data_IF_947016090420
#
_entry.id   IF_947016090420
#
_cell.length_a   1.000
_cell.length_b   1.000
_cell.length_c   1.000
_cell.angle_alpha   90.00
_cell.angle_beta   90.00
_cell.angle_gamma   90.00
#
_symmetry.space_group_name_H-M   'P 1'
#
loop_
_entity.id
_entity.type
_entity.pdbx_description
1 polymer ?
#
# COMPACT_ATOMS: atom_id res chain seq x y z
N UNK A 1 -19.22 83.61 -62.50
CA UNK A 1 -18.01 82.75 -61.86
C UNK A 1 -17.90 81.65 -61.53
N UNK A 2 -17.74 80.53 -62.58
CA UNK A 2 -17.07 79.58 -63.28
C UNK A 2 -16.11 78.37 -62.48
N UNK A 3 -16.72 77.33 -62.79
CA UNK A 3 -15.72 75.94 -63.17
C UNK A 3 -15.74 74.78 -61.93
N UNK A 4 -15.67 73.74 -62.78
CA UNK A 4 -15.94 72.53 -62.88
C UNK A 4 -14.42 72.14 -62.04
N UNK A 5 -14.03 71.14 -61.46
CA UNK A 5 -13.26 70.34 -61.58
C UNK A 5 -13.72 68.54 -60.78
N UNK A 6 -13.42 67.42 -62.02
CA UNK A 6 -13.31 66.30 -61.48
C UNK A 6 -12.02 65.95 -61.08
N UNK A 7 -11.62 64.85 -59.83
CA UNK A 7 -10.38 64.21 -59.91
C UNK A 7 -11.20 62.73 -59.05
N UNK A 8 -10.60 61.59 -60.76
CA UNK A 8 -10.04 60.42 -60.14
C UNK A 8 -9.05 59.91 -59.52
N UNK A 9 -9.11 58.82 -58.75
CA UNK A 9 -7.72 57.75 -58.79
C UNK A 9 -8.02 56.86 -57.82
N UNK A 10 -8.62 55.79 -57.58
CA UNK A 10 -8.02 54.29 -57.26
C UNK A 10 -7.25 54.01 -55.60
N UNK A 11 -7.52 52.72 -55.21
CA UNK A 11 -6.95 51.55 -54.40
C UNK A 11 -6.59 52.11 -52.89
N UNK A 12 -6.95 50.97 -52.24
CA UNK A 12 -6.86 49.86 -52.35
C UNK A 12 -8.00 49.03 -50.97
N UNK A 13 -8.10 47.85 -51.04
CA UNK A 13 -8.47 47.09 -50.48
C UNK A 13 -7.88 46.79 -48.94
N UNK A 14 -9.10 47.02 -47.87
CA UNK A 14 -8.99 46.31 -46.77
C UNK A 14 -9.81 45.57 -46.10
N UNK A 15 -10.01 43.99 -46.84
CA UNK A 15 -10.42 42.92 -46.11
C UNK A 15 -9.64 42.71 -44.97
N UNK A 16 -10.55 43.12 -43.89
CA UNK A 16 -9.99 42.15 -42.52
C UNK A 16 -10.52 40.88 -42.31
N UNK A 17 -9.75 39.84 -42.97
CA UNK A 17 -10.44 38.48 -42.91
C UNK A 17 -10.47 38.45 -41.17
N UNK A 18 -11.62 38.72 -40.73
CA UNK A 18 -12.09 37.54 -39.61
C UNK A 18 -12.31 36.21 -40.16
N UNK A 19 -10.87 35.28 -39.88
CA UNK A 19 -11.25 33.75 -39.66
C UNK A 19 -12.36 33.82 -38.64
N UNK A 20 -13.70 34.04 -39.16
CA UNK A 20 -14.66 32.84 -38.37
C UNK A 20 -14.67 31.82 -38.83
N UNK A 21 -14.36 30.77 -37.39
CA UNK A 21 -14.18 29.45 -37.46
C UNK A 21 -16.12 29.06 -37.64
N UNK A 22 -16.79 29.41 -38.71
CA UNK A 22 -17.45 28.64 -39.37
C UNK A 22 -17.89 27.27 -39.20
N UNK A 23 -18.45 26.69 -37.94
CA UNK A 23 -18.91 25.31 -38.22
C UNK A 23 -19.37 24.94 -39.37
N UNK A 24 -18.21 23.74 -39.66
CA UNK A 24 -18.89 22.96 -40.94
C UNK A 24 -19.81 21.80 -41.21
N UNK A 25 -20.88 22.12 -41.69
CA UNK A 25 -22.12 21.87 -41.69
C UNK A 25 -21.90 20.06 -41.68
N UNK A 26 -23.05 19.54 -41.12
CA UNK A 26 -22.37 17.67 -40.94
C UNK A 26 -22.26 17.15 -42.88
N UNK A 27 -22.91 18.05 -44.16
CA UNK A 27 -22.49 17.41 -45.48
C UNK A 27 -21.49 17.97 -45.93
N UNK A 28 -20.86 18.95 -45.54
CA UNK A 28 -19.32 19.61 -46.17
C UNK A 28 -18.53 18.81 -45.10
N UNK A 29 -18.24 18.38 -43.63
CA UNK A 29 -17.60 17.61 -43.36
C UNK A 29 -17.43 16.15 -43.95
N UNK A 30 -18.28 15.29 -43.91
CA UNK A 30 -18.79 14.28 -45.26
C UNK A 30 -17.97 14.01 -46.19
N UNK A 31 -18.45 15.46 -46.67
CA UNK A 31 -17.75 15.94 -48.11
C UNK A 31 -16.11 16.04 -48.17
N UNK A 32 -15.63 16.35 -47.31
CA UNK A 32 -13.98 16.33 -47.11
C UNK A 32 -13.73 15.26 -46.56
N UNK A 33 -14.36 14.46 -46.07
CA UNK A 33 -14.18 13.44 -44.96
C UNK A 33 -14.04 12.10 -46.63
N UNK A 34 -14.79 12.07 -47.47
CA UNK A 34 -15.04 11.51 -49.30
C UNK A 34 -13.87 12.14 -49.86
N UNK A 35 -13.08 13.16 -49.64
CA UNK A 35 -12.06 13.72 -50.48
C UNK A 35 -10.70 13.70 -50.29
N UNK A 36 -11.08 12.30 -48.95
CA UNK A 36 -9.81 12.40 -48.24
C UNK A 36 -8.88 13.02 -47.33
N UNK A 37 -10.05 14.06 -46.87
CA UNK A 37 -9.23 15.12 -45.66
C UNK A 37 -9.02 14.73 -44.54
N UNK A 38 -8.07 14.22 -43.95
CA UNK A 38 -7.44 13.26 -42.79
C UNK A 38 -8.02 14.32 -41.28
N UNK A 39 -7.57 15.09 -41.31
CA UNK A 39 -8.63 15.65 -39.83
C UNK A 39 -10.51 15.68 -40.34
N UNK A 40 -10.85 15.89 -41.27
CA UNK A 40 -12.05 15.62 -41.44
C UNK A 40 -12.93 14.40 -41.55
N UNK A 41 -11.94 13.59 -41.48
CA UNK A 41 -12.19 11.83 -41.50
C UNK A 41 -12.15 11.76 -39.62
N UNK A 42 -11.45 12.15 -39.16
CA UNK A 42 -10.97 11.80 -37.54
C UNK A 42 -12.27 12.98 -37.01
N UNK A 43 -13.03 13.97 -37.04
CA UNK A 43 -13.64 14.79 -36.80
C UNK A 43 -14.96 13.69 -37.21
N UNK A 44 -15.26 13.20 -38.50
CA UNK A 44 -16.58 12.58 -38.37
C UNK A 44 -16.26 11.61 -37.91
N UNK A 45 -15.44 10.92 -37.74
CA UNK A 45 -15.83 9.91 -36.81
C UNK A 45 -16.36 9.78 -35.09
N UNK A 46 -15.36 10.91 -34.77
CA UNK A 46 -16.17 11.32 -33.65
C UNK A 46 -17.61 11.48 -33.64
N UNK A 47 -18.14 12.22 -34.11
CA UNK A 47 -19.38 12.54 -34.71
C UNK A 47 -20.03 11.31 -34.45
N UNK A 48 -19.66 10.35 -35.11
CA UNK A 48 -20.84 8.95 -35.41
C UNK A 48 -20.47 7.94 -33.83
N UNK A 49 -19.30 8.30 -33.33
CA UNK A 49 -18.48 7.34 -32.33
C UNK A 49 -19.58 7.80 -31.21
N UNK A 50 -20.29 9.55 -30.97
CA UNK A 50 -21.08 10.01 -30.41
C UNK A 50 -22.75 9.80 -30.90
N UNK A 51 -22.93 8.88 -31.51
CA UNK A 51 -23.92 8.60 -32.21
C UNK A 51 -24.31 7.31 -31.90
N UNK A 52 -23.63 6.51 -31.27
CA UNK A 52 -22.62 5.27 -31.35
C UNK A 52 -23.11 4.19 -32.35
N UNK A 53 -22.63 5.07 -33.57
CA UNK A 53 -22.33 4.17 -35.35
C UNK A 53 -20.83 3.93 -35.17
N UNK A 54 -20.54 2.90 -34.43
CA UNK A 54 -19.29 2.53 -33.93
C UNK A 54 -18.84 1.67 -35.74
N UNK A 55 -19.02 1.06 -36.51
CA UNK A 55 -18.56 0.79 -37.40
C UNK A 55 -18.34 1.58 -38.68
N UNK A 56 -19.23 2.65 -38.81
CA UNK A 56 -18.51 3.87 -39.65
C UNK A 56 -17.54 4.13 -38.76
N UNK A 57 -17.79 4.87 -37.64
CA UNK A 57 -16.98 5.70 -37.26
C UNK A 57 -15.46 4.70 -37.05
N UNK A 58 -15.74 3.48 -36.75
CA UNK A 58 -14.20 2.96 -36.86
C UNK A 58 -13.67 2.64 -38.74
N UNK A 59 -14.24 2.90 -39.44
CA UNK A 59 -14.29 3.02 -40.88
C UNK A 59 -13.21 4.09 -40.77
N UNK A 60 -13.99 5.14 -40.66
CA UNK A 60 -13.08 6.34 -40.60
C UNK A 60 -11.88 6.99 -39.75
N UNK A 61 -11.98 6.25 -37.87
CA UNK A 61 -10.98 6.70 -38.10
C UNK A 61 -9.81 6.01 -38.01
N UNK A 62 -10.05 4.50 -38.76
CA UNK A 62 -8.88 3.71 -39.79
C UNK A 62 -8.25 4.60 -40.28
N UNK A 63 -9.10 5.13 -41.60
CA UNK A 63 -8.87 5.94 -42.77
C UNK A 63 -7.54 7.42 -41.93
N UNK A 64 -8.41 7.95 -41.37
CA UNK A 64 -7.69 9.09 -40.28
C UNK A 64 -6.14 8.88 -39.71
N UNK A 65 -6.31 7.99 -39.35
CA UNK A 65 -4.75 6.94 -38.82
C UNK A 65 -4.09 6.89 -40.10
N UNK A 66 -4.40 6.12 -40.73
CA UNK A 66 -3.35 5.08 -41.96
C UNK A 66 -3.26 6.61 -43.03
N UNK A 67 -3.63 6.95 -43.44
CA UNK A 67 -3.15 8.06 -44.37
C UNK A 67 -2.03 8.83 -44.27
N UNK A 68 -1.58 8.91 -45.52
CA UNK A 68 -0.42 9.40 -46.13
C UNK A 68 -0.74 10.23 -47.23
N UNK A 69 0.49 11.58 -47.31
CA UNK A 69 0.47 12.63 -48.41
C UNK A 69 -0.49 13.98 -47.59
N UNK A 70 -0.03 15.02 -49.01
CA UNK A 70 -1.00 16.40 -48.55
C UNK A 70 -2.33 16.73 -48.07
N UNK A 71 -2.74 15.60 -47.77
CA UNK A 71 -4.51 15.71 -47.05
C UNK A 71 -4.63 14.51 -46.19
N UNK A 72 -3.48 14.10 -45.62
CA UNK A 72 -3.32 13.20 -44.48
C UNK A 72 -3.32 14.13 -43.13
N UNK A 73 -4.28 14.04 -42.15
CA UNK A 73 -3.89 15.20 -41.07
C UNK A 73 -2.48 14.61 -39.99
N UNK A 74 -2.22 15.75 -39.25
CA UNK A 74 -0.86 15.59 -38.69
C UNK A 74 -0.84 14.59 -37.95
N UNK A 75 0.80 14.21 -37.48
CA UNK A 75 0.52 13.39 -36.21
C UNK A 75 -0.06 13.24 -35.33
N UNK A 76 -0.36 14.22 -34.58
CA UNK A 76 -0.87 14.49 -33.52
C UNK A 76 -2.50 13.53 -33.78
N UNK A 77 -2.98 14.06 -34.58
CA UNK A 77 -4.51 13.82 -35.15
C UNK A 77 -4.28 12.13 -35.50
N UNK A 78 -3.60 11.94 -35.99
CA UNK A 78 -3.38 10.36 -37.00
C UNK A 78 -2.72 9.56 -35.25
N UNK A 79 -2.01 9.91 -34.76
CA UNK A 79 -1.68 8.95 -33.54
C UNK A 79 -3.06 8.99 -32.50
N UNK A 80 -4.45 9.83 -32.31
CA UNK A 80 -5.00 9.83 -31.03
C UNK A 80 -6.35 9.27 -31.92
N UNK A 81 -6.19 8.96 -33.38
CA UNK A 81 -6.64 8.27 -34.32
C UNK A 81 -6.63 6.72 -33.88
N UNK A 82 -5.16 6.21 -34.32
CA UNK A 82 -4.82 5.10 -33.87
C UNK A 82 -4.92 4.18 -33.04
N UNK A 83 -4.84 5.55 -31.47
CA UNK A 83 -5.32 5.19 -30.27
C UNK A 83 -6.64 4.89 -30.19
N UNK A 84 -7.55 5.50 -30.82
CA UNK A 84 -8.88 4.90 -30.88
C UNK A 84 -9.65 4.07 -31.10
N UNK A 85 -8.66 3.51 -32.45
CA UNK A 85 -9.31 2.78 -33.12
C UNK A 85 -8.82 1.33 -32.38
N UNK A 86 -7.28 1.35 -31.39
CA UNK A 86 -6.88 0.28 -30.30
C UNK A 86 -7.94 0.09 -29.24
N UNK A 87 -8.30 1.24 -29.06
CA UNK A 87 -9.14 1.24 -27.62
C UNK A 87 -10.64 0.32 -28.22
N UNK A 88 -11.29 0.74 -29.30
CA UNK A 88 -12.17 -0.08 -29.59
C UNK A 88 -12.38 -1.58 -29.98
N UNK A 89 -10.93 -1.64 -30.97
CA UNK A 89 -10.98 -3.34 -31.06
C UNK A 89 -10.80 -4.06 -29.24
N UNK A 90 -9.97 -3.31 -28.44
CA UNK A 90 -9.61 -3.76 -26.60
C UNK A 90 -10.80 -3.83 -25.91
N UNK A 91 -12.45 -3.29 -26.53
CA UNK A 91 -13.58 -3.73 -26.23
C UNK A 91 -14.75 -4.21 -27.13
N UNK A 92 -13.80 -4.27 -28.25
CA UNK A 92 -15.17 -4.69 -29.44
C UNK A 92 -16.26 -3.82 -29.48
N UNK A 93 -16.01 -3.02 -29.90
CA UNK A 93 -16.81 -1.40 -30.15
C UNK A 93 -16.46 -1.08 -31.97
N UNK A 94 -17.66 -1.30 -32.96
CA UNK A 94 -17.58 -1.42 -34.27
C UNK A 94 -16.94 -2.80 -35.24
N UNK A 95 -16.08 -3.46 -34.52
CA UNK A 95 -15.61 -4.89 -34.84
C UNK A 95 -15.76 -5.71 -33.61
N UNK A 96 -15.73 -6.86 -33.91
CA UNK A 96 -15.70 -8.09 -32.51
C UNK A 96 -14.54 -7.39 -31.74
N UNK A 97 -14.11 -7.68 -30.58
CA UNK A 97 -12.85 -7.65 -29.64
C UNK A 97 -11.96 -8.68 -30.41
N UNK A 98 -9.98 -7.61 -30.03
CA UNK A 98 -9.33 -8.50 -30.89
C UNK A 98 -8.06 -7.74 -30.43
N UNK A 99 -7.72 -8.26 -28.68
CA UNK A 99 -6.64 -7.31 -28.52
C UNK A 99 -4.80 -7.52 -29.12
N UNK A 100 -4.68 -8.15 -30.18
CA UNK A 100 -3.81 -8.43 -31.03
C UNK A 100 -3.64 -7.51 -31.73
N UNK A 101 -5.29 -7.16 -32.64
CA UNK A 101 -5.62 -5.47 -33.15
C UNK A 101 -5.27 -4.22 -32.55
N UNK A 102 -6.00 -4.85 -31.45
CA UNK A 102 -5.81 -2.98 -30.55
C UNK A 102 -4.10 -2.74 -30.17
N UNK A 103 -3.52 -3.68 -29.73
CA UNK A 103 -1.86 -3.36 -29.57
C UNK A 103 -1.34 -3.30 -30.94
N UNK A 104 -1.64 -3.71 -31.73
CA UNK A 104 -0.77 -3.03 -32.82
C UNK A 104 -1.10 -1.94 -33.23
N UNK A 105 -2.71 -1.18 -33.66
CA UNK A 105 -2.54 0.01 -33.17
C UNK A 105 -2.33 0.71 -32.27
N UNK A 106 -2.28 0.77 -31.12
CA UNK A 106 -1.58 1.44 -30.10
C UNK A 106 0.10 1.49 -30.17
N UNK A 107 0.76 0.01 -30.89
CA UNK A 107 2.16 0.75 -31.34
C UNK A 107 1.94 1.55 -32.52
N UNK A 108 1.02 1.41 -33.09
CA UNK A 108 1.15 3.09 -34.46
C UNK A 108 1.34 4.00 -34.08
N UNK A 109 0.29 4.21 -33.05
CA UNK A 109 0.06 5.58 -31.95
C UNK A 109 1.27 5.79 -31.45
N UNK A 110 1.86 5.02 -30.64
CA UNK A 110 3.14 5.32 -30.06
C UNK A 110 4.12 5.85 -30.98
N UNK A 111 4.15 5.25 -31.83
CA UNK A 111 4.89 5.50 -33.17
C UNK A 111 5.06 6.90 -33.78
N UNK A 112 3.64 7.37 -33.82
CA UNK A 112 3.40 8.97 -33.98
C UNK A 112 3.58 9.82 -32.65
N UNK A 113 4.22 9.32 -31.51
CA UNK A 113 4.19 10.07 -30.23
C UNK A 113 3.17 10.17 -29.60
N UNK A 114 2.17 9.71 -29.47
CA UNK A 114 0.95 9.24 -28.67
C UNK A 114 1.37 8.81 -27.18
N UNK A 115 1.23 9.60 -26.12
CA UNK A 115 1.77 9.62 -24.90
C UNK A 115 1.26 8.16 -24.28
N UNK A 116 -0.51 8.44 -24.80
CA UNK A 116 -1.34 7.63 -24.19
C UNK A 116 -0.75 6.04 -24.24
N UNK A 117 -1.04 5.65 -26.24
CA UNK A 117 -0.48 4.51 -26.54
C UNK A 117 0.80 4.14 -26.13
N UNK A 118 1.72 4.90 -25.99
CA UNK A 118 2.59 4.36 -24.85
C UNK A 118 2.53 3.13 -23.64
N UNK A 119 1.60 4.60 -23.24
CA UNK A 119 1.39 3.88 -21.64
C UNK A 119 0.07 2.66 -22.05
N UNK A 120 -0.66 2.79 -22.46
CA UNK A 120 -1.61 1.47 -22.59
C UNK A 120 -0.46 -0.19 -22.83
N UNK A 121 0.35 0.60 -23.71
CA UNK A 121 1.17 -0.86 -24.31
C UNK A 121 2.60 -1.02 -23.10
N UNK A 122 2.84 -0.34 -22.19
CA UNK A 122 2.93 -0.26 -21.03
C UNK A 122 2.22 -1.58 -20.18
N UNK A 123 1.15 -0.78 -20.07
CA UNK A 123 -0.12 -1.74 -19.13
C UNK A 123 -0.09 -3.04 -19.38
N UNK A 124 -0.09 -3.43 -21.13
CA UNK A 124 -0.62 -4.65 -21.46
C UNK A 124 0.61 -5.12 -21.31
N UNK A 125 1.64 -4.52 -21.43
CA UNK A 125 2.94 -5.63 -21.14
C UNK A 125 3.06 -5.76 -19.84
N UNK A 126 2.84 -4.72 -18.53
CA UNK A 126 2.36 -5.46 -17.37
C UNK A 126 1.92 -6.26 -17.09
N UNK A 127 0.43 -6.73 -17.52
CA UNK A 127 -0.45 -7.67 -17.34
C UNK A 127 -0.23 -8.71 -17.86
N UNK A 128 0.52 -9.00 -19.46
CA UNK A 128 0.88 -10.35 -19.35
C UNK A 128 2.23 -10.87 -18.34
N UNK A 129 2.56 -9.75 -17.89
CA UNK A 129 3.95 -10.11 -17.37
C UNK A 129 3.35 -10.09 -15.61
N UNK A 130 2.24 -10.48 -15.11
CA UNK A 130 1.25 -10.83 -13.84
C UNK A 130 1.52 -9.55 -13.33
N UNK A 131 1.87 -8.22 -13.74
CA UNK A 131 2.38 -7.09 -12.92
C UNK A 131 3.61 -6.57 -12.61
N UNK A 132 4.43 -7.53 -12.90
CA UNK A 132 5.56 -7.65 -13.30
C UNK A 132 6.22 -6.40 -14.28
N UNK A 133 6.92 -5.70 -14.05
CA UNK A 133 7.82 -4.49 -14.43
C UNK A 133 8.98 -4.96 -15.20
N UNK A 134 9.15 -5.64 -16.02
CA UNK A 134 10.32 -5.88 -17.06
C UNK A 134 10.61 -5.13 -18.33
N UNK A 135 11.99 -4.81 -18.82
CA UNK A 135 12.55 -4.15 -19.43
C UNK A 135 11.52 -3.32 -20.52
N UNK A 136 11.29 -4.24 -21.19
CA UNK A 136 10.45 -4.38 -22.38
C UNK A 136 9.33 -3.13 -21.90
N UNK A 137 8.35 -3.31 -21.20
CA UNK A 137 7.33 -2.74 -20.34
C UNK A 137 7.67 -1.57 -19.89
N UNK A 138 8.45 -1.39 -18.94
CA UNK A 138 9.55 0.00 -18.86
C UNK A 138 9.87 1.01 -20.23
N UNK A 139 10.43 0.44 -21.00
CA UNK A 139 10.38 1.17 -22.56
C UNK A 139 9.45 1.89 -22.70
N UNK A 140 8.33 1.04 -22.62
CA UNK A 140 7.02 1.69 -22.81
C UNK A 140 6.42 3.45 -22.03
N UNK A 141 6.53 2.49 -20.96
CA UNK A 141 6.11 3.91 -19.72
C UNK A 141 7.67 5.19 -19.46
N UNK A 142 8.48 4.56 -20.36
CA UNK A 142 9.85 5.70 -20.54
C UNK A 142 9.69 6.58 -21.65
N UNK A 143 9.20 6.16 -22.77
CA UNK A 143 8.48 6.34 -23.57
C UNK A 143 7.28 7.47 -23.03
N UNK A 144 6.61 7.03 -22.95
CA UNK A 144 5.18 7.78 -22.19
C UNK A 144 5.72 9.21 -21.06
N UNK A 145 6.17 8.85 -20.18
CA UNK A 145 6.60 9.71 -19.28
C UNK A 145 7.46 10.85 -19.74
N UNK A 146 8.66 10.76 -20.87
CA UNK A 146 9.49 11.56 -21.85
C UNK A 146 8.05 12.78 -22.26
N UNK A 147 7.19 12.03 -22.39
CA UNK A 147 6.23 13.27 -23.12
C UNK A 147 5.22 13.16 -21.94
N UNK A 148 5.48 13.72 -20.47
CA UNK A 148 4.60 14.26 -19.69
C UNK A 148 3.08 13.40 -19.83
N UNK A 149 3.28 12.59 -19.38
CA UNK A 149 2.12 11.00 -19.32
C UNK A 149 2.45 11.01 -17.61
N UNK A 150 1.37 11.72 -16.72
CA UNK A 150 1.84 11.53 -15.14
C UNK A 150 1.55 10.38 -14.30
N UNK A 151 0.76 9.13 -14.88
CA UNK A 151 0.80 7.63 -14.45
C UNK A 151 2.30 7.75 -14.81
N UNK A 152 2.25 7.64 -16.04
CA UNK A 152 3.60 6.53 -16.15
C UNK A 152 4.95 7.09 -15.73
N UNK A 153 4.89 8.66 -15.35
CA UNK A 153 5.75 9.28 -14.50
C UNK A 153 5.87 8.71 -12.87
N UNK A 154 4.77 8.67 -12.53
CA UNK A 154 4.40 7.64 -11.24
C UNK A 154 4.82 6.67 -10.98
N UNK A 155 4.48 5.86 -12.22
CA UNK A 155 5.35 4.25 -12.13
C UNK A 155 7.09 4.27 -12.28
N UNK A 156 7.34 5.05 -13.08
CA UNK A 156 8.82 5.09 -13.30
C UNK A 156 9.26 5.59 -11.70
N UNK A 157 8.50 6.23 -11.12
CA UNK A 157 9.56 6.91 -9.97
C UNK A 157 9.22 5.63 -8.68
N UNK A 158 8.01 5.13 -8.79
CA UNK A 158 7.80 3.90 -7.95
C UNK A 158 9.08 2.62 -8.61
N UNK A 159 9.00 2.48 -9.32
CA UNK A 159 10.24 1.41 -10.09
C UNK A 159 11.60 2.17 -9.55
N UNK A 160 12.34 3.13 -9.90
CA UNK A 160 13.54 3.82 -9.16
C UNK A 160 13.75 3.55 -7.86
N UNK A 161 12.47 3.80 -7.11
CA UNK A 161 12.54 3.91 -5.51
C UNK A 161 12.70 3.00 -4.92
N UNK A 162 12.52 1.23 -5.56
CA UNK A 162 12.67 -0.09 -5.49
C UNK A 162 14.26 -0.39 -6.28
N UNK A 163 15.24 0.30 -7.22
CA UNK A 163 16.46 0.16 -6.88
C UNK A 163 17.35 0.89 -6.49
N UNK A 164 18.27 0.22 -5.96
CA UNK A 164 19.31 0.34 -5.46
C UNK A 164 20.25 1.38 -6.16
N UNK A 165 20.08 2.82 -5.03
CA UNK A 165 21.28 3.73 -5.85
C UNK A 165 20.10 4.99 -6.65
N UNK A 166 18.98 4.80 -6.75
CA UNK A 166 18.40 5.32 -8.02
C UNK A 166 16.88 6.03 -7.10
N UNK A 167 17.49 6.36 -5.63
CA UNK A 167 16.56 7.19 -5.07
C UNK A 167 16.12 8.88 -5.33
N UNK A 168 17.32 9.32 -6.75
CA UNK A 168 17.82 10.47 -7.19
C UNK A 168 16.57 10.62 -8.52
N UNK A 169 16.72 9.39 -8.81
CA UNK A 169 15.86 9.24 -10.36
C UNK A 169 14.24 9.41 -10.04
N UNK A 170 14.07 8.45 -8.97
CA UNK A 170 12.73 8.35 -8.03
C UNK A 170 12.41 9.57 -8.33
N UNK A 171 12.82 10.61 -7.57
CA UNK A 171 12.35 12.22 -6.62
C UNK A 171 11.96 12.53 -8.39
N UNK A 172 12.90 13.12 -9.19
CA UNK A 172 12.67 13.55 -10.59
C UNK A 172 11.45 13.06 -10.89
N UNK A 173 11.11 11.94 -11.21
CA UNK A 173 10.03 11.05 -11.86
C UNK A 173 8.87 11.00 -10.76
N UNK A 174 8.69 11.54 -9.81
CA UNK A 174 7.74 11.82 -9.08
C UNK A 174 7.63 13.06 -8.54
N UNK A 175 8.27 14.23 -8.96
CA UNK A 175 8.25 15.54 -9.31
C UNK A 175 7.28 16.09 -10.12
N UNK A 176 7.90 15.49 -11.44
CA UNK A 176 6.98 15.76 -12.71
C UNK A 176 5.65 15.29 -12.39
N UNK A 177 5.26 14.48 -11.97
CA UNK A 177 3.94 14.07 -12.11
C UNK A 177 3.43 14.65 -10.77
N UNK A 178 3.89 14.95 -9.61
CA UNK A 178 3.32 15.75 -8.66
C UNK A 178 2.70 17.07 -8.72
N UNK A 179 3.82 18.05 -9.44
CA UNK A 179 3.51 19.07 -10.39
C UNK A 179 2.36 19.14 -11.36
N UNK A 180 1.77 17.96 -12.26
CA UNK A 180 0.46 18.15 -12.73
C UNK A 180 -0.30 17.27 -11.95
N UNK A 181 -0.26 17.64 -10.70
CA UNK A 181 -1.64 17.13 -9.94
C UNK A 181 -1.34 15.71 -9.66
N UNK A 182 -1.17 15.08 -10.26
CA UNK A 182 -0.83 13.12 -9.67
C UNK A 182 -0.68 13.13 -8.05
N UNK A 183 -2.13 12.98 -7.27
CA UNK A 183 -1.94 12.88 -6.18
C UNK A 183 -1.50 12.04 -5.31
N UNK A 184 -1.21 10.58 -5.98
CA UNK A 184 0.06 9.51 -5.49
C UNK A 184 1.28 9.96 -5.40
N UNK A 185 1.44 9.85 -7.08
CA UNK A 185 3.12 11.20 -6.83
C UNK A 185 3.07 12.33 -5.84
N UNK A 186 2.60 12.90 -5.45
CA UNK A 186 2.07 14.28 -4.50
C UNK A 186 2.59 13.42 -2.99
N UNK A 187 1.80 12.38 -2.54
CA UNK A 187 1.71 11.46 -1.45
C UNK A 187 3.10 11.36 -1.14
N UNK A 188 3.60 10.39 -2.38
CA UNK A 188 4.68 9.33 -2.59
C UNK A 188 6.11 10.88 -2.57
N UNK A 189 5.71 11.90 -2.65
CA UNK A 189 7.18 12.65 -2.48
C UNK A 189 7.26 13.56 -1.49
N UNK A 190 5.95 13.28 -1.00
CA UNK A 190 6.13 14.14 0.38
C UNK A 190 7.08 13.01 1.33
N UNK A 191 6.25 11.66 1.16
CA UNK A 191 7.55 10.46 2.12
C UNK A 191 8.72 10.74 2.12
N UNK A 192 9.16 11.05 0.43
CA UNK A 192 10.72 10.81 0.24
C UNK A 192 11.81 12.04 1.07
N UNK A 193 10.94 13.73 0.98
CA UNK A 193 11.24 14.52 1.62
C UNK A 193 11.18 14.23 3.18
N UNK A 194 10.36 13.90 4.17
CA UNK A 194 10.39 13.66 5.16
C UNK A 194 11.09 12.38 5.89
N UNK A 195 11.49 11.31 4.90
CA UNK A 195 12.66 10.51 5.28
C UNK A 195 14.00 10.95 4.27
N UNK A 196 14.65 11.77 3.47
CA UNK A 196 15.41 12.26 2.97
C UNK A 196 16.11 11.32 2.21
N UNK A 197 14.75 10.72 1.41
CA UNK A 197 15.38 9.72 0.50
C UNK A 197 15.38 10.34 -0.99
N UNK A 198 16.73 10.65 -1.61
CA UNK A 198 17.11 11.25 -3.12
C UNK A 198 16.61 12.05 -2.97
N UNK A 199 16.41 13.16 -1.77
CA UNK A 199 16.58 14.61 -1.20
C UNK A 199 16.77 14.74 -0.15
N UNK A 200 17.58 16.12 0.41
CA UNK A 200 17.65 16.84 1.58
C UNK A 200 16.16 16.43 2.45
N UNK A 201 16.59 15.63 4.08
CA UNK A 201 15.18 15.64 4.53
C UNK A 201 14.65 17.04 4.96
N UNK A 202 13.65 17.28 4.62
CA UNK A 202 12.16 18.61 4.90
C UNK A 202 11.13 18.20 5.15
N UNK A 203 10.57 18.08 6.60
CA UNK A 203 9.30 17.64 6.92
C UNK A 203 8.35 18.88 6.69
N UNK A 204 8.54 19.95 6.52
CA UNK A 204 8.09 21.46 6.12
C UNK A 204 7.58 21.11 4.16
N UNK A 205 8.80 20.56 3.49
CA UNK A 205 7.86 20.74 2.10
C UNK A 205 7.14 19.07 2.27
N UNK A 206 7.11 17.95 2.69
CA UNK A 206 6.83 16.79 2.80
C UNK A 206 4.81 17.44 3.15
N UNK A 207 5.03 18.12 4.23
CA UNK A 207 3.81 18.55 4.97
C UNK A 207 2.62 19.41 3.77
N UNK A 208 3.37 20.14 3.12
CA UNK A 208 2.90 20.47 2.08
C UNK A 208 2.52 19.38 0.56
N UNK A 209 3.58 19.05 0.46
CA UNK A 209 3.09 17.58 -0.36
C UNK A 209 1.64 16.70 0.09
N UNK A 210 1.98 16.32 1.34
CA UNK A 210 0.81 15.33 1.93
C UNK A 210 -0.74 16.44 2.15
N UNK A 211 -0.75 17.61 2.22
CA UNK A 211 -1.59 18.40 2.26
C UNK A 211 -2.44 18.78 0.45
N UNK A 212 -1.24 19.01 -0.07
CA UNK A 212 -1.88 18.74 -1.83
C UNK A 212 -2.56 17.21 -2.31
N UNK A 213 -1.71 16.54 -1.36
CA UNK A 213 -2.29 15.01 -1.98
C UNK A 213 -4.00 14.53 -1.18
N UNK A 214 -3.56 15.21 -0.02
CA UNK A 214 -5.07 14.90 0.69
C UNK A 214 -6.15 15.94 0.24
N UNK A 215 -6.12 17.01 -0.16
CA UNK A 215 -7.14 18.31 -0.99
C UNK A 215 -8.01 17.20 -2.02
N UNK A 216 -7.04 16.03 -2.67
CA UNK A 216 -7.48 15.17 -3.52
C UNK A 216 -8.06 13.86 -2.98
N UNK A 217 -8.45 13.59 -1.88
CA UNK A 217 -8.79 12.84 -1.08
C UNK A 217 -7.53 11.99 -1.19
N UNK A 218 -6.87 11.57 -0.98
CA UNK A 218 -5.56 10.56 -1.24
C UNK A 218 -5.65 9.98 0.43
N UNK A 219 -6.10 8.81 0.40
CA UNK A 219 -6.37 8.00 1.80
C UNK A 219 -5.36 8.29 2.99
N UNK A 220 -3.82 7.54 2.38
CA UNK A 220 -2.69 7.91 3.29
C UNK A 220 -1.90 8.88 3.48
N UNK A 221 -2.22 10.12 2.56
CA UNK A 221 -1.78 11.58 2.84
C UNK A 221 -2.92 11.93 4.10
N UNK A 222 -4.08 11.73 4.23
CA UNK A 222 -4.94 12.16 5.02
C UNK A 222 -5.04 11.41 6.01
N UNK A 223 -4.18 10.05 6.04
CA UNK A 223 -4.34 9.35 7.19
C UNK A 223 -2.68 10.14 7.88
N UNK A 224 -1.89 10.14 7.37
CA UNK A 224 -1.08 11.06 7.79
C UNK A 224 -1.20 12.34 8.62
N UNK A 225 -2.27 13.25 8.15
CA UNK A 225 -2.29 14.34 8.22
C UNK A 225 -3.48 13.94 9.99
N UNK A 226 -4.17 13.08 9.80
CA UNK A 226 -4.74 12.71 10.56
C UNK A 226 -3.76 12.31 12.24
N UNK A 227 -3.02 11.47 12.01
CA UNK A 227 -1.80 11.20 12.85
C UNK A 227 -1.24 12.31 13.25
N UNK A 228 -1.05 13.36 12.93
CA UNK A 228 -0.03 15.07 12.90
C UNK A 228 -1.17 15.72 13.71
N UNK A 229 -1.91 15.75 13.17
CA UNK A 229 -3.11 16.68 13.46
C UNK A 229 -3.25 16.75 15.12
N UNK A 230 -3.37 17.90 15.72
CA UNK A 230 -3.80 17.85 17.15
C UNK A 230 -5.36 17.10 17.13
N UNK A 231 -5.64 16.55 18.59
CA UNK A 231 -6.79 15.66 18.90
C UNK A 231 -8.18 16.58 18.06
N UNK A 232 -8.75 17.44 18.09
CA UNK A 232 -9.45 18.73 17.88
C UNK A 232 -9.66 18.28 16.69
N UNK A 233 -8.83 18.27 15.51
CA UNK A 233 -8.55 18.31 13.84
C UNK A 233 -8.60 16.95 13.21
N UNK A 234 -7.69 15.94 14.03
CA UNK A 234 -7.66 14.51 13.90
C UNK A 234 -9.01 14.28 13.27
N UNK A 235 -9.95 13.85 14.02
CA UNK A 235 -11.21 13.24 13.65
C UNK A 235 -11.70 13.37 12.16
N UNK A 236 -11.25 14.81 11.82
CA UNK A 236 -12.15 15.12 10.49
C UNK A 236 -11.22 14.53 9.52
N UNK A 237 -9.82 14.41 9.80
CA UNK A 237 -8.78 14.09 8.63
C UNK A 237 -8.86 12.35 9.15
N UNK A 238 -8.90 11.58 9.94
CA UNK A 238 -9.66 9.95 10.00
C UNK A 238 -11.04 10.14 9.06
N UNK A 239 -12.00 10.77 9.94
CA UNK A 239 -13.61 10.41 9.02
C UNK A 239 -12.55 10.53 6.81
N UNK A 240 -12.35 11.91 6.98
CA UNK A 240 -11.96 11.65 5.17
C UNK A 240 -11.37 10.25 4.64
N UNK A 241 -9.98 10.31 5.92
CA UNK A 241 -9.14 9.45 5.11
C UNK A 241 -10.27 7.69 4.96
N UNK A 242 -10.84 7.22 5.84
CA UNK A 242 -12.01 6.47 6.00
C UNK A 242 -12.54 6.27 4.59
N UNK A 243 -13.36 6.93 4.37
CA UNK A 243 -14.22 7.67 3.07
C UNK A 243 -13.57 7.24 1.66
N UNK A 244 -12.41 7.78 2.15
CA UNK A 244 -11.18 7.77 1.10
C UNK A 244 -10.74 6.06 0.86
N UNK A 245 -11.14 4.88 1.70
CA UNK A 245 -10.58 3.85 1.78
C UNK A 245 -9.57 2.99 2.49
N UNK A 246 -9.28 4.27 3.47
CA UNK A 246 -7.92 4.06 4.38
C UNK A 246 -8.39 2.70 5.53
N UNK A 247 -7.61 1.79 5.21
CA UNK A 247 -8.35 0.60 6.46
C UNK A 247 -8.01 1.24 7.52
N UNK A 248 -6.71 1.65 7.60
CA UNK A 248 -6.05 1.65 9.10
C UNK A 248 -7.04 2.96 10.03
N UNK A 249 -7.43 4.03 8.83
CA UNK A 249 -8.12 5.00 9.27
C UNK A 249 -9.68 4.11 9.46
N UNK A 250 -10.40 2.91 8.95
CA UNK A 250 -11.72 2.92 9.01
C UNK A 250 -11.71 1.95 10.38
N UNK A 251 -10.48 1.13 10.67
CA UNK A 251 -10.15 0.88 12.16
C UNK A 251 -10.50 1.69 13.05
N UNK A 252 -9.48 2.75 13.41
CA UNK A 252 -9.23 3.93 14.04
C UNK A 252 -10.89 4.25 14.65
N UNK A 253 -11.71 4.67 13.05
CA UNK A 253 -12.88 5.18 13.48
C UNK A 253 -13.80 4.07 14.16
N UNK A 254 -13.29 3.23 14.18
CA UNK A 254 -14.24 1.56 14.90
C UNK A 254 -14.05 1.48 15.98
N UNK A 255 -12.97 1.86 16.13
CA UNK A 255 -12.39 1.50 17.82
C UNK A 255 -12.98 2.80 18.20
N UNK A 256 -12.90 4.07 17.58
CA UNK A 256 -13.66 5.49 18.26
C UNK A 256 -14.70 5.46 18.61
N UNK A 257 -15.57 4.45 17.83
CA UNK A 257 -17.12 4.78 18.04
C UNK A 257 -17.20 3.51 18.94
N UNK A 258 -16.81 2.07 18.93
CA UNK A 258 -16.65 1.77 20.11
C UNK A 258 -17.10 1.57 21.48
N UNK A 259 -15.28 2.54 21.73
CA UNK A 259 -14.98 3.06 22.74
C UNK A 259 -15.57 3.92 23.09
N UNK A 260 -16.26 4.76 22.90
CA UNK A 260 -17.10 6.31 23.08
C UNK A 260 -16.14 6.95 23.61
N UNK A 261 -15.26 7.06 22.91
CA UNK A 261 -13.52 8.29 23.17
C UNK A 261 -13.45 9.01 21.64
N UNK A 262 -13.25 9.87 22.21
CA UNK A 262 -13.57 11.22 21.16
C UNK A 262 -15.05 11.67 20.36
N UNK A 263 -16.09 10.93 20.55
CA UNK A 263 -16.58 10.66 19.37
C UNK A 263 -18.04 9.95 21.34
N UNK A 264 -19.37 10.26 20.73
CA UNK A 264 -20.48 9.62 21.40
C UNK A 264 -20.03 7.91 20.78
N UNK A 265 -20.49 6.97 21.90
CA UNK A 265 -20.69 6.01 21.26
C UNK A 265 -21.48 5.35 21.03
N UNK A 266 -20.69 4.32 19.49
CA UNK A 266 -22.20 4.06 18.37
C UNK A 266 -21.44 2.17 18.36
N UNK A 267 -22.30 1.50 18.71
CA UNK A 267 -21.63 -0.23 18.52
C UNK A 267 -22.19 -0.48 17.14
N UNK A 268 -23.06 0.19 16.58
CA UNK A 268 -23.14 -0.66 15.44
C UNK A 268 -22.18 0.10 14.04
N UNK A 269 -21.84 1.45 14.47
CA UNK A 269 -21.51 2.60 13.34
C UNK A 269 -19.56 1.65 13.50
N UNK A 270 -19.53 1.56 14.93
CA UNK A 270 -18.15 1.19 15.12
C UNK A 270 -18.08 -0.08 14.55
N UNK A 271 -18.66 -1.14 14.30
CA UNK A 271 -18.32 -2.04 13.61
C UNK A 271 -18.88 -1.92 12.80
N UNK A 272 -19.76 -1.08 11.64
CA UNK A 272 -19.48 -0.87 10.37
C UNK A 272 -18.31 -0.58 9.98
N UNK A 273 -17.45 0.56 10.76
CA UNK A 273 -16.39 0.98 10.24
C UNK A 273 -15.08 -0.15 10.40
N UNK A 274 -15.48 -1.55 11.22
CA UNK A 274 -14.28 -2.71 11.53
C UNK A 274 -14.57 -3.49 10.26
N UNK A 275 -16.05 -3.36 9.92
CA UNK A 275 -16.46 -4.59 8.60
C UNK A 275 -15.95 -3.71 7.08
N UNK A 276 -16.05 -2.40 7.14
CA UNK A 276 -15.00 -2.45 6.08
C UNK A 276 -13.92 -1.88 6.18
N UNK A 277 -12.77 -2.20 7.61
CA UNK A 277 -11.40 -2.43 7.59
C UNK A 277 -11.11 -3.59 6.86
N UNK A 278 -11.76 -4.37 7.77
CA UNK A 278 -11.35 -5.73 7.19
C UNK A 278 -11.34 -6.47 5.24
N UNK A 279 -13.35 -5.66 4.75
CA UNK A 279 -12.78 -6.12 3.77
C UNK A 279 -11.62 -4.70 3.15
N UNK A 280 -11.27 -4.11 3.59
CA UNK A 280 -10.01 -3.72 2.70
C UNK A 280 -8.45 -4.03 3.49
N UNK A 281 -8.37 -5.40 4.12
CA UNK A 281 -7.44 -5.72 4.16
C UNK A 281 -6.74 -5.82 5.93
N UNK A 282 -7.77 -5.14 7.21
CA UNK A 282 -7.29 -4.85 8.14
C UNK A 282 -7.67 -5.87 9.30
N UNK A 283 -6.68 -6.75 9.14
CA UNK A 283 -6.53 -7.78 9.76
C UNK A 283 -6.40 -7.73 11.27
N UNK A 284 -6.29 -6.53 11.79
CA UNK A 284 -6.86 -6.02 13.55
C UNK A 284 -8.03 -5.98 13.02
N UNK A 285 -8.69 -5.22 12.69
CA UNK A 285 -10.40 -5.07 12.78
C UNK A 285 -10.57 -6.44 12.43
N UNK A 286 -10.62 -7.38 11.07
CA UNK A 286 -11.35 -8.56 11.92
C UNK A 286 -10.66 -9.74 13.25
N UNK A 287 -9.43 -9.05 13.86
CA UNK A 287 -9.32 -10.05 15.34
C UNK A 287 -10.76 -8.74 15.96
N UNK A 288 -10.40 -7.92 15.83
CA UNK A 288 -11.87 -6.58 17.09
C UNK A 288 -13.16 -7.01 16.34
N UNK A 289 -13.48 -7.43 15.69
CA UNK A 289 -14.83 -8.24 14.80
C UNK A 289 -15.08 -9.69 15.76
N UNK A 290 -14.00 -10.49 15.82
CA UNK A 290 -13.86 -11.83 16.39
C UNK A 290 -14.14 -11.57 17.69
N UNK A 291 -13.76 -10.45 18.78
CA UNK A 291 -14.20 -10.30 20.16
C UNK A 291 -15.45 -9.70 20.26
N UNK A 292 -16.10 -9.66 19.47
CA UNK A 292 -17.82 -8.90 19.28
C UNK A 292 -18.57 -10.48 18.71
N UNK A 293 -18.04 -11.81 18.62
CA UNK A 293 -18.95 -12.93 18.42
C UNK A 293 -19.22 -13.61 19.51
N UNK A 294 -20.47 -13.32 19.52
CA UNK A 294 -21.18 -14.36 20.50
C UNK A 294 -21.21 -15.93 20.39
N UNK A 295 -21.16 -16.43 18.62
CA UNK A 295 -21.03 -17.54 18.26
C UNK A 295 -19.54 -17.78 18.27
N UNK A 296 -19.51 -19.17 18.29
CA UNK A 296 -18.34 -20.13 18.64
C UNK A 296 -17.55 -20.08 17.43
N UNK A 297 -18.40 -20.37 16.19
CA UNK A 297 -18.01 -20.65 14.56
C UNK A 297 -17.61 -19.20 14.07
N UNK A 298 -18.55 -18.23 14.15
CA UNK A 298 -18.11 -16.79 13.96
C UNK A 298 -16.98 -16.04 14.50
N UNK A 299 -16.79 -16.42 15.85
CA UNK A 299 -15.48 -16.23 16.21
C UNK A 299 -13.93 -16.51 15.60
N UNK A 300 -14.21 -17.94 15.09
CA UNK A 300 -13.25 -18.91 14.99
C UNK A 300 -12.82 -18.34 13.59
N UNK A 301 -14.23 -18.12 12.55
CA UNK A 301 -14.24 -17.11 11.38
C UNK A 301 -13.06 -16.30 10.84
N UNK A 302 -13.49 -15.52 12.25
CA UNK A 302 -12.67 -14.17 11.91
C UNK A 302 -11.29 -14.05 12.41
N UNK A 303 -11.36 -15.01 13.52
CA UNK A 303 -10.39 -15.06 14.07
C UNK A 303 -9.22 -15.69 13.17
N UNK A 304 -9.41 -16.69 12.66
CA UNK A 304 -8.62 -17.48 11.55
C UNK A 304 -8.12 -16.51 10.51
N UNK A 305 -9.00 -15.57 9.57
CA UNK A 305 -8.81 -14.79 8.51
C UNK A 305 -7.69 -13.23 9.24
N UNK A 306 -7.69 -13.21 10.11
CA UNK A 306 -6.96 -12.14 11.34
C UNK A 306 -5.25 -12.88 11.41
N UNK A 307 -5.16 -14.26 11.72
CA UNK A 307 -4.30 -14.65 12.16
C UNK A 307 -3.33 -15.28 10.70
N UNK A 308 -4.25 -15.89 9.55
CA UNK A 308 -3.50 -16.27 8.49
C UNK A 308 -2.97 -14.53 7.69
N UNK A 309 -3.71 -13.51 7.99
CA UNK A 309 -3.52 -12.40 7.65
C UNK A 309 -1.88 -12.08 8.29
N UNK A 310 -1.31 -12.54 9.15
CA UNK A 310 -0.63 -12.50 10.47
C UNK A 310 -0.60 -11.56 11.21
N UNK A 311 -1.45 -10.94 12.03
CA UNK A 311 -1.93 -10.62 12.69
C UNK A 311 -1.40 -11.11 14.18
N UNK A 312 -0.41 -11.38 14.95
CA UNK A 312 0.41 -12.03 15.72
C UNK A 312 -0.78 -12.11 17.12
N UNK A 313 -1.83 -11.23 17.52
CA UNK A 313 -2.52 -11.34 18.64
C UNK A 313 -3.42 -11.95 18.47
N UNK A 314 -4.25 -12.11 17.10
CA UNK A 314 -5.26 -13.16 16.89
C UNK A 314 -4.64 -14.62 16.34
N UNK A 315 -3.34 -14.76 15.72
CA UNK A 315 -2.57 -15.99 16.32
C UNK A 315 -2.07 -16.66 17.13
N UNK A 316 -1.88 -15.21 18.27
CA UNK A 316 -2.10 -16.30 19.43
C UNK A 316 -3.39 -16.39 20.48
N UNK A 317 -4.31 -15.75 20.11
CA UNK A 317 -6.08 -15.89 20.65
C UNK A 317 -6.63 -17.32 19.71
N UNK A 318 -6.30 -17.24 18.35
CA UNK A 318 -6.68 -18.77 17.78
C UNK A 318 -5.90 -19.83 18.54
N UNK A 319 -4.66 -19.73 18.59
CA UNK A 319 -3.63 -20.49 19.25
C UNK A 319 -4.55 -21.23 20.76
N UNK A 320 -4.77 -20.47 21.57
CA UNK A 320 -5.15 -20.68 22.57
C UNK A 320 -6.83 -20.99 22.39
N UNK A 321 -7.60 -20.64 21.69
CA UNK A 321 -8.79 -21.07 21.44
C UNK A 321 -9.03 -22.56 20.63
N UNK A 322 -7.73 -22.72 19.86
CA UNK A 322 -7.53 -24.29 19.51
C UNK A 322 -7.00 -24.70 21.03
N UNK A 323 -6.08 -24.93 21.38
CA UNK A 323 -5.62 -25.59 22.87
C UNK A 323 -6.84 -26.06 23.69
N UNK A 324 -8.21 -25.24 23.97
CA UNK A 324 -8.97 -25.00 24.69
C UNK A 324 -9.82 -26.29 24.08
N UNK A 325 -9.79 -26.21 22.95
CA UNK A 325 -10.67 -27.60 21.68
C UNK A 325 -9.54 -28.95 21.99
N UNK A 326 -8.48 -28.81 22.30
CA UNK A 326 -7.39 -29.67 22.63
C UNK A 326 -7.04 -30.41 20.75
N UNK A 327 -6.88 -29.05 19.97
CA UNK A 327 -6.27 -29.24 18.56
C UNK A 327 -4.84 -28.58 19.05
N UNK A 328 -4.04 -29.33 19.90
CA UNK A 328 -3.02 -29.05 20.27
C UNK A 328 -1.51 -29.10 19.07
N UNK A 329 -1.88 -29.56 17.97
CA UNK A 329 -0.83 -29.90 16.66
C UNK A 329 -0.96 -28.21 16.82
N UNK A 330 -2.51 -27.80 16.05
CA UNK A 330 -2.49 -26.62 15.32
C UNK A 330 -2.34 -25.82 16.41
N UNK A 331 -2.55 -25.53 17.70
CA UNK A 331 -2.12 -24.77 18.61
C UNK A 331 -0.94 -24.39 18.74
N UNK A 332 -0.11 -25.44 18.35
CA UNK A 332 1.77 -25.22 18.14
C UNK A 332 2.13 -24.44 17.14
N UNK A 333 1.56 -24.57 16.19
CA UNK A 333 2.19 -24.06 15.13
C UNK A 333 1.31 -22.45 14.60
N UNK A 334 0.17 -22.35 15.86
CA UNK A 334 -0.30 -20.89 15.23
C UNK A 334 0.63 -20.36 16.49
N UNK A 335 1.02 -20.78 17.93
CA UNK A 335 1.69 -20.06 19.24
C UNK A 335 3.15 -20.26 18.00
N UNK A 336 3.34 -20.56 17.22
CA UNK A 336 5.08 -20.64 16.93
C UNK A 336 5.24 -19.52 15.86
N UNK A 337 4.28 -18.92 15.19
CA UNK A 337 3.83 -18.64 14.23
C UNK A 337 3.94 -16.60 15.01
N UNK A 338 3.26 -16.87 15.94
CA UNK A 338 3.04 -15.44 16.62
C UNK A 338 4.70 -15.40 17.62
N UNK A 339 5.10 -16.43 17.88
CA UNK A 339 6.31 -15.76 18.54
C UNK A 339 7.72 -15.60 17.14
N UNK A 340 7.09 -16.19 16.18
CA UNK A 340 7.91 -16.02 15.53
C UNK A 340 7.76 -14.32 14.67
N UNK A 341 6.65 -13.61 14.98
CA UNK A 341 6.60 -12.33 14.75
C UNK A 341 6.65 -11.22 16.47
N UNK A 342 7.56 -11.81 17.28
CA UNK A 342 7.72 -11.06 18.56
C UNK A 342 6.66 -11.27 19.59
N UNK A 343 5.64 -11.63 19.30
CA UNK A 343 4.61 -12.05 20.61
C UNK A 343 5.00 -12.11 22.00
N UNK A 344 5.73 -11.76 22.50
CA UNK A 344 5.88 -12.01 24.31
C UNK A 344 5.17 -13.14 24.62
N UNK A 345 3.91 -13.05 24.86
CA UNK A 345 3.22 -14.26 25.40
C UNK A 345 3.06 -15.55 24.69
N UNK A 346 2.92 -15.61 23.02
CA UNK A 346 3.44 -16.20 22.02
C UNK A 346 5.01 -17.26 22.79
N UNK A 347 5.76 -16.22 22.81
CA UNK A 347 7.19 -17.27 23.48
C UNK A 347 7.23 -18.12 24.42
N UNK A 348 5.90 -17.34 25.49
CA UNK A 348 5.81 -18.41 26.76
C UNK A 348 5.60 -19.79 26.34
N UNK A 349 4.08 -19.41 25.78
CA UNK A 349 3.10 -20.34 25.31
C UNK A 349 3.98 -21.98 24.10
N UNK A 350 4.15 -21.07 23.66
CA UNK A 350 4.98 -22.24 22.79
C UNK A 350 6.07 -22.34 23.53
N UNK A 351 6.95 -21.75 23.90
CA UNK A 351 8.19 -22.67 24.85
C UNK A 351 7.16 -23.83 25.91
N UNK A 352 6.46 -23.43 26.38
CA UNK A 352 5.30 -24.56 27.39
C UNK A 352 5.16 -25.81 26.38
N UNK A 353 4.62 -25.40 25.07
CA UNK A 353 4.05 -26.57 24.35
C UNK A 353 5.37 -27.60 24.26
N UNK A 354 6.84 -26.78 23.66
CA UNK A 354 7.79 -27.23 23.04
C UNK A 354 8.33 -28.40 24.32
N UNK A 355 8.21 -27.52 26.09
CA UNK A 355 8.71 -28.30 27.02
C UNK A 355 7.91 -29.63 27.24
N UNK A 356 6.59 -29.53 26.83
CA UNK A 356 5.66 -30.42 27.98
C UNK A 356 5.04 -31.39 26.63
N UNK A 357 5.60 -31.54 25.90
CA UNK A 357 5.51 -32.03 24.39
C UNK A 357 3.98 -31.73 23.74
N UNK A 358 3.14 -30.91 24.15
CA UNK A 358 1.74 -30.72 23.73
C UNK A 358 2.08 -30.69 21.86
N UNK A 359 1.35 -31.00 21.04
CA UNK A 359 1.30 -31.28 19.80
C UNK A 359 1.97 -31.78 18.99
N UNK A 360 3.34 -32.58 19.73
CA UNK A 360 4.24 -32.91 18.91
C UNK A 360 5.25 -33.24 19.83
N UNK A 361 6.98 -33.78 19.35
CA UNK A 361 7.78 -34.50 20.21
C UNK A 361 7.82 -32.88 21.42
N UNK A 362 8.58 -33.33 22.53
CA UNK A 362 9.60 -31.91 23.48
C UNK A 362 10.42 -31.50 22.70
N UNK A 363 11.08 -30.56 23.09
CA UNK A 363 12.13 -29.82 22.46
C UNK A 363 12.41 -29.36 23.64
N UNK A 364 13.41 -29.55 24.42
CA UNK A 364 14.14 -28.66 25.55
C UNK A 364 15.00 -27.38 24.91
N UNK A 365 15.81 -28.02 24.20
CA UNK A 365 16.38 -26.87 23.60
C UNK A 365 15.55 -25.16 22.65
N UNK A 366 14.65 -25.72 22.08
CA UNK A 366 13.95 -24.95 21.57
C UNK A 366 13.56 -24.16 22.50
N UNK A 367 12.27 -24.86 23.30
CA UNK A 367 11.97 -24.34 24.55
C UNK A 367 12.70 -23.13 25.44
N UNK A 368 13.60 -23.85 25.70
CA UNK A 368 15.10 -22.81 26.14
C UNK A 368 15.16 -21.26 26.00
N UNK A 369 15.48 -21.46 24.28
CA UNK A 369 15.08 -20.34 23.82
C UNK A 369 14.29 -19.36 23.77
N UNK A 370 12.68 -19.62 23.49
CA UNK A 370 11.28 -19.09 23.38
C UNK A 370 11.35 -18.60 24.79
N UNK A 371 11.60 -19.14 25.69
CA UNK A 371 11.58 -18.32 27.55
C UNK A 371 12.73 -17.71 27.85
N UNK A 372 14.02 -17.74 26.97
CA UNK A 372 15.06 -17.02 27.03
C UNK A 372 14.57 -15.71 26.26
N UNK A 373 13.85 -15.61 25.03
CA UNK A 373 13.06 -14.24 24.40
C UNK A 373 11.63 -13.49 25.45
N UNK A 374 11.02 -14.53 25.94
CA UNK A 374 9.94 -13.81 26.45
C UNK A 374 10.75 -13.26 27.69
N UNK A 375 11.24 -14.09 28.85
CA UNK A 375 12.28 -13.28 30.26
C UNK A 375 12.53 -11.97 29.73
N UNK A 376 13.39 -11.92 29.00
CA UNK A 376 13.91 -10.77 28.31
C UNK A 376 13.17 -9.15 27.86
N UNK A 377 11.96 -9.99 27.63
CA UNK A 377 10.55 -8.98 27.65
C UNK A 377 10.18 -8.81 29.16
N UNK A 378 11.09 -9.06 30.22
CA UNK A 378 10.38 -9.15 31.34
C UNK A 378 8.87 -9.95 31.69
N UNK A 379 9.16 -11.12 30.77
CA UNK A 379 7.77 -12.09 31.01
C UNK A 379 8.01 -12.70 32.43
N UNK A 380 7.45 -12.66 33.23
CA UNK A 380 7.63 -13.07 34.60
C UNK A 380 7.78 -14.62 35.23
N UNK A 381 6.72 -15.04 34.38
CA UNK A 381 6.85 -16.93 34.43
C UNK A 381 7.93 -17.56 33.67
N UNK A 382 8.02 -16.84 32.40
CA UNK A 382 8.89 -16.99 31.59
C UNK A 382 10.54 -17.19 32.18
N UNK A 383 10.84 -16.15 33.00
CA UNK A 383 11.84 -15.89 34.14
C UNK A 383 12.24 -17.39 34.90
N UNK A 384 11.35 -17.67 35.87
CA UNK A 384 10.90 -19.16 36.54
C UNK A 384 11.21 -19.70 35.49
N UNK A 385 10.51 -20.02 34.52
CA UNK A 385 11.12 -21.01 33.22
C UNK A 385 12.42 -21.64 33.24
N UNK A 386 12.94 -20.18 32.71
CA UNK A 386 14.30 -20.57 32.59
C UNK A 386 15.34 -21.03 34.12
N UNK A 387 14.57 -20.69 35.22
CA UNK A 387 15.45 -21.12 36.25
C UNK A 387 15.17 -22.58 36.52
N UNK A 388 14.21 -23.37 36.27
CA UNK A 388 14.01 -24.88 35.99
C UNK A 388 14.55 -25.33 35.57
N UNK A 389 14.64 -24.80 34.27
CA UNK A 389 15.47 -25.24 32.76
C UNK A 389 16.83 -25.28 33.55
N UNK A 390 17.43 -24.55 34.01
CA UNK A 390 18.66 -24.34 34.23
C UNK A 390 19.25 -25.35 35.12
N UNK A 391 17.96 -25.19 36.45
CA UNK A 391 18.23 -25.85 37.82
C UNK A 391 18.25 -27.72 37.45
N UNK A 392 17.57 -28.21 36.31
CA UNK A 392 17.46 -29.65 36.14
C UNK A 392 18.34 -29.61 34.75
N UNK A 393 18.47 -29.23 34.13
CA UNK A 393 19.12 -29.42 32.80
C UNK A 393 18.66 -29.26 31.49
N UNK A 394 17.62 -28.83 31.87
CA UNK A 394 16.61 -29.28 30.59
C UNK A 394 17.24 -28.40 29.17
N UNK A 395 17.67 -28.77 28.42
CA UNK A 395 18.16 -28.21 26.95
C UNK A 395 18.71 -27.39 27.24
N UNK A 396 19.74 -27.32 28.21
CA UNK A 396 20.82 -26.71 28.11
C UNK A 396 21.73 -27.52 29.42
N UNK A 397 23.14 -27.51 29.88
CA UNK A 397 23.89 -28.26 30.89
C UNK A 397 23.30 -27.33 32.54
N UNK A 398 23.58 -28.40 33.43
CA UNK A 398 22.60 -27.86 34.83
C UNK A 398 23.78 -26.79 35.17
N UNK A 399 23.15 -25.76 36.08
CA UNK A 399 23.72 -24.46 36.01
C UNK A 399 23.28 -23.63 37.18
N UNK A 400 23.66 -23.96 38.47
CA UNK A 400 22.66 -23.33 39.75
C UNK A 400 22.80 -21.87 39.82
N UNK A 401 24.17 -21.07 39.08
CA UNK A 401 24.30 -19.73 39.60
C UNK A 401 23.14 -19.17 38.49
N UNK A 402 22.81 -19.95 37.41
CA UNK A 402 22.41 -19.31 36.48
C UNK A 402 20.86 -19.41 37.10
N UNK A 403 20.39 -20.94 37.58
CA UNK A 403 19.00 -21.05 37.83
C UNK A 403 18.33 -19.87 39.06
N UNK A 404 19.58 -19.54 40.12
CA UNK A 404 19.54 -18.75 41.00
C UNK A 404 19.16 -17.29 40.47
N UNK A 405 20.13 -16.79 39.72
CA UNK A 405 19.80 -15.46 39.05
C UNK A 405 18.30 -15.54 38.52
N UNK A 406 18.04 -16.29 37.68
CA UNK A 406 16.59 -16.29 37.19
C UNK A 406 15.39 -16.19 38.03
N UNK A 407 15.95 -17.75 38.86
CA UNK A 407 14.40 -17.29 40.25
C UNK A 407 14.66 -16.01 40.95
N UNK A 408 15.55 -15.11 41.37
CA UNK A 408 15.75 -13.84 41.78
C UNK A 408 15.30 -12.74 41.27
N UNK A 409 15.52 -13.19 39.69
CA UNK A 409 14.80 -12.19 38.81
C UNK A 409 13.08 -11.91 39.07
N UNK A 410 12.37 -13.60 38.78
CA UNK A 410 11.31 -13.92 38.61
C UNK A 410 10.58 -13.36 40.31
N UNK A 411 11.29 -13.45 40.75
CA UNK A 411 10.52 -13.25 42.54
C UNK A 411 10.91 -11.64 42.77
N UNK A 412 11.61 -11.11 42.33
CA UNK A 412 11.63 -9.53 42.38
C UNK A 412 10.80 -9.21 41.61
N UNK A 413 10.29 -9.37 40.41
CA UNK A 413 8.97 -9.28 39.76
C UNK A 413 7.72 -10.10 40.31
N UNK A 414 7.50 -10.58 41.51
CA UNK A 414 6.49 -10.66 42.36
C UNK A 414 6.43 -12.32 42.10
N UNK A 415 6.97 -13.19 41.42
CA UNK A 415 6.82 -14.67 41.70
C UNK A 415 6.82 -15.39 42.71
N UNK A 416 5.95 -15.92 43.23
CA UNK A 416 6.08 -16.75 44.54
C UNK A 416 6.35 -18.00 44.16
N UNK A 417 6.03 -18.49 43.09
CA UNK A 417 6.87 -20.16 43.04
C UNK A 417 8.10 -19.87 43.01
N UNK A 418 8.64 -18.78 42.37
CA UNK A 418 10.30 -18.74 42.22
C UNK A 418 11.06 -18.22 43.21
N UNK A 419 10.25 -17.72 44.43
CA UNK A 419 10.79 -17.09 45.41
C UNK A 419 11.22 -18.27 46.15
N UNK A 420 10.15 -19.06 46.37
CA UNK A 420 10.04 -20.59 47.13
C UNK A 420 11.18 -21.75 46.26
N UNK A 421 11.17 -21.27 45.18
CA UNK A 421 12.56 -22.05 44.22
C UNK A 421 14.06 -21.62 44.93
N UNK A 422 13.96 -20.23 44.12
CA UNK A 422 15.00 -19.48 45.08
C UNK A 422 15.27 -20.09 46.46
N UNK A 423 14.78 -19.74 47.75
CA UNK A 423 14.64 -20.07 48.92
C UNK A 423 15.26 -21.81 49.25
N UNK A 424 14.64 -22.64 48.65
CA UNK A 424 15.41 -23.95 48.60
C UNK A 424 16.42 -24.03 48.33
N UNK A 425 17.28 -23.53 47.06
CA UNK A 425 18.10 -23.53 46.45
C UNK A 425 19.36 -22.65 46.73
N UNK A 426 18.90 -21.92 47.85
CA UNK A 426 20.07 -21.43 48.92
C UNK A 426 20.45 -22.08 49.74
N UNK A 427 19.92 -22.59 50.28
CA UNK A 427 20.02 -23.69 51.37
C UNK A 427 20.86 -25.06 50.85
N UNK A 428 21.10 -24.78 49.53
CA UNK A 428 22.49 -25.96 48.73
C UNK A 428 23.55 -25.39 48.75
N UNK A 429 23.47 -23.55 48.67
CA UNK A 429 24.30 -22.62 48.21
C UNK A 429 25.65 -21.98 49.16
N UNK A 430 26.67 -22.07 48.83
CA UNK A 430 27.85 -21.00 49.44
C UNK A 430 27.25 -19.46 49.38
N UNK A 431 28.12 -18.58 50.52
CA UNK A 431 27.60 -17.12 50.22
C UNK A 431 28.53 -16.83 49.07
N UNK A 432 29.90 -17.52 48.63
CA UNK A 432 30.14 -16.99 47.20
C UNK A 432 29.09 -17.13 46.21
N UNK A 433 28.63 -18.26 46.14
CA UNK A 433 27.95 -18.96 44.83
C UNK A 433 26.53 -17.91 44.78
N UNK A 434 26.18 -17.55 46.41
CA UNK A 434 24.67 -16.54 46.36
C UNK A 434 25.15 -15.27 45.74
N UNK A 435 26.11 -14.44 46.35
CA UNK A 435 26.91 -13.36 45.99
C UNK A 435 27.19 -13.50 44.03
N UNK A 436 27.74 -14.15 43.64
CA UNK A 436 28.32 -14.37 42.43
C UNK A 436 26.79 -14.07 41.76
N UNK A 437 25.57 -15.25 41.79
CA UNK A 437 24.28 -15.26 41.21
C UNK A 437 23.55 -13.89 41.41
N UNK A 438 23.76 -13.29 42.80
CA UNK A 438 22.90 -11.74 43.10
C UNK A 438 23.33 -11.34 41.62
N UNK A 439 24.81 -10.93 41.83
CA UNK A 439 25.44 -10.01 40.59
C UNK A 439 25.14 -10.36 39.37
N UNK A 440 24.99 -11.30 38.72
CA UNK A 440 24.47 -12.21 37.41
C UNK A 440 23.34 -11.89 37.42
N UNK A 441 21.93 -11.92 38.62
CA UNK A 441 20.81 -11.04 38.30
C UNK A 441 21.16 -9.72 37.70
N UNK A 442 21.58 -9.06 38.87
CA UNK A 442 21.85 -7.56 38.71
C UNK A 442 22.33 -7.24 37.07
N UNK A 443 23.13 -7.95 36.76
CA UNK A 443 23.62 -7.70 35.43
C UNK A 443 22.79 -8.02 34.12
N UNK A 444 22.33 -9.24 34.55
CA UNK A 444 20.87 -9.06 33.01
C UNK A 444 20.38 -8.52 33.38
N UNK A 445 19.43 -8.06 34.42
CA UNK A 445 18.26 -6.72 35.20
C UNK A 445 18.72 -5.84 34.09
N UNK A 446 20.13 -5.30 34.21
CA UNK A 446 20.29 -4.48 33.84
C UNK A 446 20.35 -3.97 32.11
N UNK A 447 20.68 -5.25 31.71
CA UNK A 447 20.87 -5.51 30.15
C UNK A 447 19.63 -5.65 29.57
N UNK A 448 18.48 -5.81 30.42
CA UNK A 448 17.08 -6.07 29.74
C UNK A 448 16.07 -5.13 29.80
N UNK A 449 16.70 -4.02 30.75
CA UNK A 449 16.68 -2.53 30.69
C UNK A 449 16.89 -1.70 29.74
N UNK A 450 17.94 -2.03 28.87
CA UNK A 450 18.97 -1.13 27.86
C UNK A 450 18.28 -2.08 26.40
N UNK A 451 17.48 -3.12 26.64
CA UNK A 451 16.72 -3.70 25.72
C UNK A 451 15.71 -3.49 25.61
N UNK A 452 14.73 -3.00 26.68
CA UNK A 452 13.66 -2.61 26.72
C UNK A 452 13.84 -1.10 25.77
N UNK A 453 12.19 -0.93 24.62
CA UNK A 453 12.06 0.21 24.30
C UNK A 453 11.51 0.98 25.00
N UNK A 454 12.46 2.55 25.54
CA UNK A 454 11.91 3.71 26.00
C UNK A 454 10.01 3.80 25.58
N UNK A 455 9.46 3.52 26.25
CA UNK A 455 7.79 3.30 25.71
C UNK A 455 7.81 5.01 26.09
#
# INVERSE_FOLDING_TARGET
>A
MTYRTLWLVLATHWLAACTTTTLQTESELTQAAHQGQGKAQYELANRLAAKPDYPEAMHWMKQAADQTGPLAADADIRGKAALQVGSWYQVGLGEPKNPQLAENWWQRSAKLGNREASYQLGRNCQQQHKGKLVSECLDWFEQAAKRDHAEAQLILGQWYAKQPGADVDAVKWLEKAAEQGNRDAQYQLGLRYEQGQGVSKRSDVALRWFEKAAAQQQPDALLILARKAAPEEAFSFYQRAANAGSAPAQLWLGQAYLAGEKVVQDLALGRYWLELAAGNGSHEAEYQLSLQQSDAAAREHWLTRAAEGGFSQAQLALAQWLQERGDLAAARQRFSQAAAQGNVDAYYAYGEMLRLGLGGKEDYAQALKQYRLAANAHHRSAQYRMGIMREQGLGAPRNRLHAYAWYLLAATDGNHDATKARDELEKGMTEKEKSAGQKLAQHWFSQQRKLAPIG
#
